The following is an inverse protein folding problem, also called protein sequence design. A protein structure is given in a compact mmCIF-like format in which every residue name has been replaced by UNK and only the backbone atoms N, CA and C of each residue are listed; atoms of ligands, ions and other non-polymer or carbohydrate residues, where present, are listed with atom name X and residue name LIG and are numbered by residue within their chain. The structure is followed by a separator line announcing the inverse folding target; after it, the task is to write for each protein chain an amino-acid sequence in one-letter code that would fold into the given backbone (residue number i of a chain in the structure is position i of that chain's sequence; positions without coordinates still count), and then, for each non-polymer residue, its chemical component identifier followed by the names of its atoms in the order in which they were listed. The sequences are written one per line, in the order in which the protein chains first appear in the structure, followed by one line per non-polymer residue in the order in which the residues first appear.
data_IF_085878809180
#
_entry.id   IF_085878809180
#
_cell.length_a   1.000
_cell.length_b   1.000
_cell.length_c   1.000
_cell.angle_alpha   90.00
_cell.angle_beta   90.00
_cell.angle_gamma   90.00
#
_symmetry.space_group_name_H-M   'P 1'
#
loop_
_entity.id
_entity.type
_entity.pdbx_description
1 polymer ?
#
# COMPACT_ATOMS: atom_id res chain seq x y z
N UNK A 1 11.27 -63.64 51.79
CA UNK A 1 10.24 -62.21 51.05
C UNK A 1 11.42 -61.61 50.90
N UNK A 2 11.42 -61.22 49.71
CA UNK A 2 12.19 -59.81 49.56
C UNK A 2 12.67 -59.72 47.85
N UNK A 3 11.79 -60.03 46.99
CA UNK A 3 12.37 -59.36 45.81
C UNK A 3 12.33 -57.86 45.34
N UNK A 4 12.89 -56.90 44.84
CA UNK A 4 12.87 -56.41 43.57
C UNK A 4 14.23 -55.84 43.01
N UNK A 5 13.79 -56.41 41.63
CA UNK A 5 14.94 -55.61 40.81
C UNK A 5 15.17 -54.70 39.97
N UNK A 6 16.20 -53.87 40.34
CA UNK A 6 15.91 -52.50 39.13
C UNK A 6 15.66 -53.11 37.62
N UNK A 7 15.90 -52.03 36.79
CA UNK A 7 15.69 -52.04 35.66
C UNK A 7 14.47 -51.16 34.91
N UNK A 8 14.16 -50.20 35.18
CA UNK A 8 13.85 -49.44 33.36
C UNK A 8 14.01 -48.03 33.84
N UNK A 9 14.99 -47.81 32.63
CA UNK A 9 15.51 -46.22 32.36
C UNK A 9 14.05 -46.04 31.39
N UNK A 10 13.00 -44.95 32.01
CA UNK A 10 12.24 -44.10 31.28
C UNK A 10 12.30 -42.51 31.22
N UNK A 11 13.75 -42.09 30.42
CA UNK A 11 13.38 -40.79 30.02
C UNK A 11 12.08 -40.04 29.52
N UNK A 12 11.29 -39.21 30.48
CA UNK A 12 9.98 -38.32 30.09
C UNK A 12 10.34 -37.46 29.44
N UNK A 13 10.84 -37.29 28.08
CA UNK A 13 11.35 -36.17 27.88
C UNK A 13 9.72 -35.71 27.12
N UNK A 14 10.20 -34.72 27.94
CA UNK A 14 8.84 -33.27 27.80
C UNK A 14 9.02 -32.87 26.30
N UNK A 15 8.28 -33.47 25.14
CA UNK A 15 8.43 -32.51 23.91
C UNK A 15 7.32 -31.45 24.00
N UNK A 16 8.28 -29.84 24.44
CA UNK A 16 7.28 -28.79 23.98
C UNK A 16 7.05 -28.22 22.96
N UNK A 17 5.77 -28.79 22.53
CA UNK A 17 5.25 -28.44 21.05
C UNK A 17 5.01 -27.12 21.00
N UNK A 18 5.84 -26.06 20.98
CA UNK A 18 5.83 -24.61 20.58
C UNK A 18 4.94 -24.80 19.41
N UNK A 19 3.31 -24.66 18.84
CA UNK A 19 2.70 -24.54 18.20
C UNK A 19 2.87 -22.60 18.01
N UNK A 20 4.24 -22.44 17.34
CA UNK A 20 4.37 -21.12 16.43
C UNK A 20 3.10 -20.53 15.28
N UNK A 21 1.44 -20.36 15.97
CA UNK A 21 1.14 -20.02 15.44
C UNK A 21 1.33 -18.70 14.90
N UNK A 22 2.33 -18.70 13.29
CA UNK A 22 2.38 -17.28 12.47
C UNK A 22 1.09 -17.10 12.15
N UNK A 23 -0.28 -16.54 12.52
CA UNK A 23 -1.36 -16.35 12.33
C UNK A 23 -0.58 -15.28 10.97
N UNK A 24 -1.53 -15.70 9.54
CA UNK A 24 -1.33 -14.70 8.26
C UNK A 24 -1.74 -13.00 9.00
N UNK A 25 -1.32 -12.48 9.65
CA UNK A 25 -2.21 -10.82 10.08
C UNK A 25 -3.19 -10.50 9.12
N UNK A 26 -4.28 -11.36 9.71
CA UNK A 26 -5.59 -10.81 8.83
C UNK A 26 -5.54 -9.21 8.85
N UNK A 27 -5.06 -8.94 7.81
CA UNK A 27 -5.53 -7.32 7.88
C UNK A 27 -7.02 -6.93 7.95
N UNK A 28 -6.86 -6.18 9.36
CA UNK A 28 -8.73 -5.91 9.92
C UNK A 28 -9.46 -5.13 8.63
N UNK A 29 -10.27 -6.31 8.23
CA UNK A 29 -10.98 -5.50 7.00
C UNK A 29 -11.55 -4.44 8.06
N UNK A 30 -11.85 -2.49 7.56
CA UNK A 30 -12.58 -1.96 8.07
C UNK A 30 -13.98 -1.90 7.86
N UNK A 31 -15.00 -2.90 8.43
CA UNK A 31 -16.20 -2.99 8.14
C UNK A 31 -16.61 -2.75 10.08
N UNK A 32 -16.94 -0.79 9.83
CA UNK A 32 -17.12 -0.72 11.10
C UNK A 32 -16.73 0.77 11.59
N UNK A 33 -15.43 1.32 11.32
CA UNK A 33 -15.03 2.41 11.28
C UNK A 33 -15.50 3.02 10.14
N UNK A 34 -15.96 4.35 9.48
CA UNK A 34 -15.80 4.67 8.52
C UNK A 34 -14.09 5.59 8.51
N UNK A 35 -12.76 4.77 8.14
CA UNK A 35 -11.39 5.73 8.18
C UNK A 35 -11.60 6.68 7.25
N UNK A 36 -11.90 7.88 7.42
CA UNK A 36 -11.86 9.14 7.00
C UNK A 36 -9.99 9.12 6.34
N UNK A 37 -10.52 9.03 4.18
CA UNK A 37 -8.99 9.35 3.81
C UNK A 37 -8.84 10.84 3.63
N UNK A 38 -9.83 11.56 4.42
CA UNK A 38 -9.68 12.97 4.11
C UNK A 38 -9.06 13.59 4.67
N UNK A 39 -8.17 14.39 4.44
CA UNK A 39 -7.22 15.60 5.01
C UNK A 39 -5.40 15.48 4.16
N UNK A 40 -4.62 15.60 4.89
CA UNK A 40 -2.99 15.75 4.06
C UNK A 40 -2.35 14.24 4.39
N UNK A 41 -1.80 13.62 3.32
CA UNK A 41 -0.95 12.41 3.82
C UNK A 41 0.21 12.79 2.84
N UNK A 42 1.49 12.11 3.43
CA UNK A 42 2.93 11.89 2.42
C UNK A 42 2.84 10.73 2.46
N UNK A 43 3.32 10.31 1.39
CA UNK A 43 4.44 9.04 1.15
C UNK A 43 5.67 9.26 1.44
N UNK A 44 5.63 8.18 2.58
CA UNK A 44 6.95 8.10 3.58
C UNK A 44 7.36 6.93 3.01
N UNK A 45 7.18 5.63 2.69
CA UNK A 45 7.84 4.80 1.89
C UNK A 45 7.41 4.24 0.74
N UNK A 46 8.19 3.75 -0.25
CA UNK A 46 7.82 3.13 -1.63
C UNK A 46 8.73 1.77 -1.75
N UNK A 47 8.04 1.00 -1.81
CA UNK A 47 8.48 -0.36 -1.85
C UNK A 47 8.03 -1.45 -3.23
N UNK A 48 9.38 -2.31 -3.62
CA UNK A 48 8.47 -3.19 -4.95
C UNK A 48 8.46 -4.42 -4.72
N UNK A 49 7.25 -4.95 -4.87
CA UNK A 49 7.16 -6.61 -5.28
C UNK A 49 7.20 -7.39 -6.65
N UNK A 50 7.72 -8.21 -6.80
CA UNK A 50 8.24 -8.89 -8.29
C UNK A 50 9.57 -8.13 -8.89
N UNK A 51 10.52 -7.33 -8.56
CA UNK A 51 11.30 -7.40 -9.03
C UNK A 51 12.90 -6.81 -7.72
N UNK A 52 13.79 -6.73 -7.95
CA UNK A 52 15.02 -5.82 -7.17
C UNK A 52 14.89 -4.93 -7.98
N UNK A 53 14.88 -3.87 -7.13
CA UNK A 53 15.44 -1.80 -7.52
C UNK A 53 16.23 -1.63 -8.15
N UNK A 54 17.10 -2.56 -8.36
CA UNK A 54 18.31 -2.17 -9.33
C UNK A 54 17.92 -2.11 -10.64
N UNK A 55 17.66 -1.28 -11.15
CA UNK A 55 17.42 -0.80 -12.63
C UNK A 55 15.88 -0.20 -13.20
N UNK A 56 15.27 -0.83 -11.92
CA UNK A 56 14.03 -0.56 -12.09
C UNK A 56 13.68 1.00 -12.48
N UNK A 57 13.07 1.27 -13.66
CA UNK A 57 13.04 2.91 -13.73
C UNK A 57 11.56 2.52 -14.45
N UNK A 58 10.76 3.40 -14.01
CA UNK A 58 9.19 3.25 -14.48
C UNK A 58 8.59 4.88 -14.23
N UNK A 59 7.88 5.43 -15.19
CA UNK A 59 6.90 6.33 -15.13
C UNK A 59 5.81 5.84 -14.84
N UNK A 60 5.22 6.63 -13.58
CA UNK A 60 4.00 6.22 -13.32
C UNK A 60 2.64 7.45 -13.21
N UNK A 61 1.48 7.13 -12.95
CA UNK A 61 0.23 8.33 -13.32
C UNK A 61 0.29 9.02 -14.65
N UNK A 62 1.37 8.97 -15.80
CA UNK A 62 1.56 9.54 -16.64
C UNK A 62 2.29 11.03 -16.39
N UNK A 63 2.87 10.88 -15.22
CA UNK A 63 3.62 12.32 -15.02
C UNK A 63 4.83 12.00 -14.62
N UNK A 64 5.36 11.55 -13.13
CA UNK A 64 6.59 11.17 -12.57
C UNK A 64 7.14 9.89 -12.88
N UNK A 65 8.21 9.68 -12.61
CA UNK A 65 9.22 8.47 -11.83
C UNK A 65 8.51 8.18 -10.84
N UNK A 66 8.11 6.74 -10.90
CA UNK A 66 7.51 6.08 -9.09
C UNK A 66 8.48 6.66 -8.15
N UNK A 67 10.10 6.94 -7.83
CA UNK A 67 10.56 7.23 -6.77
C UNK A 67 10.18 8.76 -6.85
N UNK A 68 9.61 9.92 -7.75
CA UNK A 68 9.68 10.61 -7.51
C UNK A 68 7.74 10.90 -6.34
N UNK A 69 7.63 9.99 -6.21
CA UNK A 69 6.34 10.31 -5.00
C UNK A 69 6.66 9.86 -3.63
N UNK A 70 8.05 9.80 -3.74
CA UNK A 70 8.73 9.90 -1.91
C UNK A 70 8.55 11.05 -1.81
N UNK A 71 8.12 11.24 -0.40
CA UNK A 71 8.16 12.50 -0.09
C UNK A 71 6.71 13.67 -0.26
N UNK A 72 5.98 13.16 -1.31
CA UNK A 72 4.70 13.95 -2.03
C UNK A 72 4.09 13.94 -1.16
N UNK A 73 2.93 15.20 -1.13
CA UNK A 73 2.02 15.52 -0.05
C UNK A 73 0.68 15.40 -1.09
N UNK A 74 0.17 14.46 -0.34
CA UNK A 74 -1.16 14.11 -1.18
C UNK A 74 -2.52 15.35 -0.48
N UNK A 75 -3.37 15.95 -0.28
CA UNK A 75 -4.24 16.77 -0.14
C UNK A 75 -6.16 16.12 -0.84
N UNK A 76 -6.26 15.55 0.10
CA UNK A 76 -7.56 14.76 -0.12
C UNK A 76 -9.03 15.76 0.69
N UNK A 77 -9.30 15.96 -0.34
CA UNK A 77 -10.92 17.03 0.06
C UNK A 77 -12.36 16.14 0.12
N UNK A 78 -13.28 16.07 0.98
CA UNK A 78 -14.22 15.07 0.95
C UNK A 78 -15.20 14.86 -0.49
N UNK A 79 -15.37 16.02 -0.94
CA UNK A 79 -16.12 16.21 -2.36
C UNK A 79 -15.16 15.43 -3.49
N UNK A 80 -14.75 14.88 -3.26
CA UNK A 80 -13.38 14.41 -4.03
C UNK A 80 -12.79 14.88 -5.21
N UNK A 81 -12.43 16.56 -4.66
CA UNK A 81 -11.40 17.10 -5.17
C UNK A 81 -10.17 17.15 -4.38
N UNK A 82 -8.86 16.89 -4.71
CA UNK A 82 -7.86 17.24 -4.29
C UNK A 82 -6.37 17.03 -4.72
N UNK A 83 -5.36 16.98 -4.59
CA UNK A 83 -4.05 17.47 -4.81
C UNK A 83 -3.18 16.48 -4.32
N UNK A 84 -1.57 16.09 -5.39
CA UNK A 84 -0.88 16.08 -4.82
C UNK A 84 0.60 16.84 -5.50
N UNK A 85 1.64 16.97 -4.77
CA UNK A 85 2.91 17.97 -4.61
C UNK A 85 3.80 16.47 -4.68
N UNK A 86 4.34 16.37 -5.99
CA UNK A 86 5.83 15.88 -5.85
C UNK A 86 6.85 17.21 -5.91
N UNK A 87 7.92 16.44 -4.35
CA UNK A 87 9.16 17.76 -3.93
C UNK A 87 9.64 17.84 -5.20
N UNK A 88 10.56 18.68 -5.84
CA UNK A 88 11.59 18.73 -6.88
C UNK A 88 13.03 18.54 -6.30
N UNK A 89 13.25 17.21 -6.64
CA UNK A 89 14.41 16.39 -5.99
C UNK A 89 15.25 15.95 -7.35
N UNK A 90 16.49 15.46 -7.54
CA UNK A 90 17.42 15.49 -8.59
C UNK A 90 16.31 15.32 -10.13
N UNK A 91 16.16 14.17 -10.75
CA UNK A 91 15.58 14.22 -11.73
C UNK A 91 14.11 14.30 -11.83
N UNK A 92 13.48 14.31 -10.45
CA UNK A 92 11.76 14.47 -10.25
C UNK A 92 11.14 16.50 -10.50
N UNK A 93 10.68 16.19 -11.46
CA UNK A 93 9.85 17.56 -11.84
C UNK A 93 8.98 17.77 -10.89
N UNK A 94 9.24 18.42 -9.88
CA UNK A 94 8.48 18.87 -8.60
C UNK A 94 7.15 19.52 -9.36
N UNK A 95 6.14 20.04 -8.48
CA UNK A 95 4.67 20.92 -8.32
C UNK A 95 3.80 19.83 -8.09
N UNK A 96 2.29 20.67 -7.66
CA UNK A 96 1.19 20.38 -7.84
C UNK A 96 0.65 20.21 -8.96
N UNK A 97 -0.29 18.98 -8.92
CA UNK A 97 -1.41 18.00 -9.77
C UNK A 97 -2.39 18.06 -9.42
N UNK A 98 -4.16 19.04 -9.69
CA UNK A 98 -4.67 18.71 -9.41
C UNK A 98 -5.57 17.13 -9.64
N UNK A 99 -6.32 16.87 -8.78
CA UNK A 99 -6.85 15.31 -8.88
C UNK A 99 -8.50 15.23 -8.87
N UNK A 100 -9.20 14.41 -9.65
CA UNK A 100 -10.07 13.89 -8.64
C UNK A 100 -10.12 12.68 -8.17
N UNK A 101 -10.56 12.62 -6.64
CA UNK A 101 -10.38 10.97 -6.39
C UNK A 101 -11.94 10.61 -5.88
N UNK A 102 -11.96 9.27 -5.63
CA UNK A 102 -12.75 8.34 -5.41
C UNK A 102 -12.38 7.26 -4.91
N UNK A 103 -12.62 6.38 -3.50
CA UNK A 103 -12.53 5.07 -3.67
C UNK A 103 -13.79 3.89 -3.69
N UNK A 104 -13.75 2.70 -4.71
CA UNK A 104 -14.51 2.13 -5.23
C UNK A 104 -14.15 1.01 -4.32
N UNK A 105 -15.67 0.18 -4.30
CA UNK A 105 -15.31 -1.51 -3.93
C UNK A 105 -15.82 -2.64 -4.57
N UNK A 106 -14.85 -3.16 -5.73
CA UNK A 106 -14.98 -3.78 -6.65
C UNK A 106 -14.42 -5.47 -5.53
N UNK A 107 -15.77 -6.17 -5.77
CA UNK A 107 -15.50 -7.53 -5.26
C UNK A 107 -14.83 -8.00 -3.81
N UNK A 108 -15.67 -6.71 -2.96
CA UNK A 108 -14.82 -6.93 -1.61
C UNK A 108 -13.34 -6.57 -1.47
N UNK A 109 -12.63 -5.68 -2.45
CA UNK A 109 -11.88 -5.02 -2.58
C UNK A 109 -12.04 -3.62 -2.61
N UNK A 110 -11.41 -3.03 -1.65
CA UNK A 110 -11.33 -1.46 -1.87
C UNK A 110 -10.17 -0.77 -2.83
N UNK A 111 -10.48 0.05 -3.50
CA UNK A 111 -9.37 0.59 -4.30
C UNK A 111 -9.42 2.16 -4.11
N UNK A 112 -8.50 2.85 -3.65
CA UNK A 112 -8.60 4.36 -4.15
C UNK A 112 -7.97 4.65 -5.64
N UNK A 113 -8.94 5.38 -6.27
CA UNK A 113 -9.06 5.78 -7.77
C UNK A 113 -8.61 7.65 -7.82
N UNK A 114 -7.91 8.27 -8.95
CA UNK A 114 -8.44 9.48 -9.13
C UNK A 114 -7.69 9.44 -10.40
N UNK A 115 -8.09 10.93 -10.85
CA UNK A 115 -7.90 11.56 -12.41
C UNK A 115 -7.46 12.76 -12.11
N UNK A 116 -5.78 12.60 -13.15
CA UNK A 116 -5.23 13.89 -13.17
C UNK A 116 -6.49 14.88 -13.61
N UNK A 117 -6.54 15.95 -13.05
CA UNK A 117 -7.02 17.01 -13.79
C UNK A 117 -5.61 18.36 -14.02
N UNK A 118 -6.18 18.14 -15.65
CA UNK A 118 -5.16 19.12 -16.82
C UNK A 118 -5.75 20.89 -16.09
N UNK A 119 -5.00 21.83 -16.53
CA UNK A 119 -4.92 23.01 -15.59
C UNK A 119 -6.78 23.28 -16.87
N UNK A 120 -7.28 23.69 -15.56
CA UNK A 120 -9.06 24.37 -15.95
C UNK A 120 -9.69 23.12 -16.64
N UNK A 121 -9.53 21.86 -16.23
CA UNK A 121 -10.24 20.79 -17.25
C UNK A 121 -11.49 20.10 -15.69
N UNK A 122 -12.56 20.47 -16.42
CA UNK A 122 -13.72 19.67 -15.23
C UNK A 122 -13.54 18.07 -15.08
N UNK A 123 -13.41 17.49 -13.79
CA UNK A 123 -13.33 16.34 -13.76
C UNK A 123 -14.18 15.32 -14.97
N UNK A 124 -15.66 15.65 -15.38
CA UNK A 124 -16.35 14.32 -16.17
C UNK A 124 -16.08 14.79 -17.87
N UNK A 125 -15.29 15.76 -17.72
CA UNK A 125 -14.01 16.12 -18.93
C UNK A 125 -13.07 14.78 -19.05
N UNK A 126 -12.42 14.28 -18.14
CA UNK A 126 -11.33 13.05 -18.33
C UNK A 126 -11.91 12.10 -17.40
N UNK A 127 -11.47 11.14 -19.02
CA UNK A 127 -12.02 9.94 -19.15
C UNK A 127 -10.89 8.50 -18.46
N UNK A 128 -9.84 9.01 -18.41
CA UNK A 128 -8.71 8.46 -17.85
C UNK A 128 -8.18 8.82 -16.57
N UNK A 129 -8.17 7.29 -15.75
CA UNK A 129 -7.14 7.59 -14.76
C UNK A 129 -6.70 6.73 -14.26
N UNK A 130 -6.27 6.66 -12.59
CA UNK A 130 -5.64 5.47 -12.56
C UNK A 130 -6.31 4.98 -11.02
N UNK A 131 -5.90 3.23 -10.49
CA UNK A 131 -6.64 2.94 -9.68
C UNK A 131 -5.63 2.20 -8.18
N UNK A 132 -4.95 2.57 -7.38
CA UNK A 132 -4.89 1.66 -6.27
C UNK A 132 -5.29 1.10 -5.63
N UNK A 133 -5.29 -0.15 -5.36
CA UNK A 133 -5.68 -1.09 -4.45
C UNK A 133 -5.43 -0.97 -3.17
N UNK A 134 -5.84 -0.65 -2.17
CA UNK A 134 -5.73 -0.41 -0.47
C UNK A 134 -5.86 -1.81 0.33
N UNK A 135 -4.51 -1.82 0.28
CA UNK A 135 -3.78 -3.04 0.87
C UNK A 135 -4.33 -2.86 2.57
N UNK A 136 -4.11 -1.30 3.33
CA UNK A 136 -4.83 -1.31 4.58
C UNK A 136 -5.13 0.09 4.61
N UNK A 137 -5.68 0.03 5.76
CA UNK A 137 -6.40 2.10 6.42
C UNK A 137 -6.76 1.90 7.65
N UNK A 138 -5.71 2.89 8.37
CA UNK A 138 -5.87 2.97 9.70
C UNK A 138 -6.24 4.88 9.64
N UNK A 139 -6.32 5.52 11.06
CA UNK A 139 -6.15 6.68 11.56
C UNK A 139 -5.29 7.47 10.68
N UNK A 140 -3.98 6.81 10.34
CA UNK A 140 -2.56 7.95 10.84
C UNK A 140 -1.53 6.78 9.51
N UNK A 141 -1.76 5.91 8.75
CA UNK A 141 -1.24 4.89 7.90
C UNK A 141 -2.57 4.91 7.01
N UNK A 142 -1.90 5.21 5.53
CA UNK A 142 -2.79 4.06 3.86
C UNK A 142 -1.53 3.12 3.50
N UNK A 143 -1.88 2.57 2.70
CA UNK A 143 -0.63 1.24 1.95
C UNK A 143 -1.73 1.35 1.09
N UNK A 144 -1.20 2.12 -0.15
CA UNK A 144 -1.95 1.79 -1.81
C UNK A 144 -0.89 0.69 -2.14
N UNK A 145 -1.18 0.15 -3.45
CA UNK A 145 -0.62 -0.87 -4.45
C UNK A 145 -1.26 -0.68 -5.75
N UNK A 146 0.26 -0.32 -6.10
CA UNK A 146 -0.43 -0.17 -7.79
C UNK A 146 0.16 -1.44 -8.49
N UNK A 147 -0.26 -1.99 -9.86
CA UNK A 147 0.25 -2.61 -10.55
C UNK A 147 0.96 -2.04 -11.79
N UNK A 148 2.19 -2.38 -12.19
CA UNK A 148 2.55 -1.60 -13.42
C UNK A 148 3.64 -3.28 -14.06
N UNK A 149 3.56 -3.24 -15.74
CA UNK A 149 3.61 -3.68 -16.59
C UNK A 149 5.36 -3.26 -16.91
N UNK A 150 6.48 -4.16 -16.43
CA UNK A 150 7.53 -3.74 -16.77
C UNK A 150 8.21 -5.54 -17.36
N UNK A 151 8.78 -5.06 -18.69
CA UNK A 151 9.88 -6.40 -19.51
C UNK A 151 8.82 -7.74 -19.27
N UNK A 152 7.70 -7.30 -19.44
CA UNK A 152 6.68 -8.52 -19.48
C UNK A 152 6.06 -9.20 -18.09
N UNK A 153 6.69 -8.57 -16.94
CA UNK A 153 6.29 -8.94 -15.66
C UNK A 153 5.69 -7.76 -15.42
N UNK A 154 4.57 -8.71 -13.99
CA UNK A 154 3.73 -7.34 -13.61
C UNK A 154 4.88 -7.16 -11.86
N UNK A 155 4.66 -6.38 -11.77
CA UNK A 155 5.76 -5.48 -10.89
C UNK A 155 4.56 -4.76 -9.67
N UNK A 156 4.75 -4.68 -8.46
CA UNK A 156 3.79 -4.55 -7.66
C UNK A 156 4.27 -2.91 -6.80
N UNK A 157 4.13 -1.94 -6.97
CA UNK A 157 4.77 -0.71 -6.53
C UNK A 157 3.85 -0.29 -5.36
N UNK A 158 4.15 -0.22 -4.29
CA UNK A 158 3.32 -0.19 -2.65
C UNK A 158 3.57 1.35 -2.38
N UNK A 159 3.20 2.14 -2.02
CA UNK A 159 3.00 3.46 -1.50
C UNK A 159 2.44 3.09 0.26
N UNK A 160 3.12 3.67 1.03
CA UNK A 160 2.95 3.95 2.06
C UNK A 160 2.89 5.38 2.67
N UNK A 161 1.76 5.74 3.13
CA UNK A 161 1.35 7.15 3.04
C UNK A 161 1.19 6.90 4.82
N UNK A 162 1.34 8.16 5.12
CA UNK A 162 1.53 8.74 6.96
C UNK A 162 0.96 10.47 6.59
N UNK A 163 0.29 10.38 8.25
CA UNK A 163 -0.37 11.54 8.30
C UNK A 163 -0.33 12.08 9.64
#
# INVERSE_FOLDING_TARGET
MKRIKLLTAASLSLLVLLFTACSPSRVASPEGAKVDLKGTWTVSNISLDGISEKGFKVTVFDDALYQCYMGSQWNLIANGNGSYTVPASGDCTGGQRNIYWSVQNISGAKYFQFKNLGTGVKPNRVTDGYRLEMQSLTANQMLLRSAVNFEGKTVYINYTFTR
#
